data_IF_813963261570
#
_entry.id   IF_813963261570
#
_cell.length_a   1.000
_cell.length_b   1.000
_cell.length_c   1.000
_cell.angle_alpha   90.00
_cell.angle_beta   90.00
_cell.angle_gamma   90.00
#
_symmetry.space_group_name_H-M   'P 1'
#
loop_
_entity.id
_entity.type
_entity.pdbx_description
1 polymer ?
#
# COMPACT_ATOMS: atom_id res chain seq x y z
N UNK A 1 22.32 14.86 -25.35
CA UNK A 1 21.61 14.62 -24.44
C UNK A 1 20.89 15.65 -23.70
N UNK A 2 19.73 15.77 -24.16
CA UNK A 2 18.40 16.68 -23.23
C UNK A 2 18.57 16.20 -21.67
N UNK A 3 19.26 16.70 -20.44
CA UNK A 3 18.74 16.72 -19.29
C UNK A 3 17.19 16.74 -19.25
N UNK A 4 16.63 15.35 -18.76
CA UNK A 4 15.19 14.87 -18.33
C UNK A 4 14.66 15.87 -17.64
N UNK A 5 15.70 16.08 -16.65
CA UNK A 5 15.39 16.72 -15.52
C UNK A 5 14.36 15.49 -14.56
N UNK A 6 14.80 14.89 -14.68
CA UNK A 6 14.59 13.45 -13.51
C UNK A 6 15.74 13.01 -13.16
N UNK A 7 16.05 12.75 -11.85
CA UNK A 7 16.83 12.12 -11.16
C UNK A 7 15.84 10.65 -10.35
N UNK A 8 16.70 9.48 -10.06
CA UNK A 8 16.58 8.16 -9.76
C UNK A 8 17.23 8.06 -8.15
N UNK A 9 16.79 8.07 -7.27
CA UNK A 9 16.95 7.40 -5.75
C UNK A 9 16.20 5.86 -5.20
N UNK A 10 17.12 4.88 -4.42
CA UNK A 10 17.06 3.91 -4.22
C UNK A 10 17.47 2.63 -5.64
N UNK A 11 16.99 1.44 -5.26
CA UNK A 11 17.33 0.44 -6.03
C UNK A 11 16.92 -0.91 -5.14
N UNK A 12 17.47 -2.29 -5.80
CA UNK A 12 17.32 -3.27 -5.57
C UNK A 12 17.86 -3.58 -4.17
N UNK A 13 17.73 -4.07 -2.80
CA UNK A 13 18.24 -4.78 -1.84
C UNK A 13 18.97 -3.55 -1.02
N UNK A 14 20.38 -3.85 -0.86
CA UNK A 14 20.92 -2.99 -0.06
C UNK A 14 20.86 -1.21 0.30
N UNK A 15 20.59 -0.94 -2.24
CA UNK A 15 20.96 0.29 -2.52
C UNK A 15 18.95 0.69 -2.50
N UNK A 16 18.42 0.30 -1.75
CA UNK A 16 16.70 0.37 -1.25
C UNK A 16 16.87 1.45 -0.07
N UNK A 17 17.83 0.73 0.89
CA UNK A 17 18.29 1.39 1.93
C UNK A 17 18.66 3.26 2.25
N UNK A 18 19.63 3.21 1.25
CA UNK A 18 20.58 4.60 0.54
C UNK A 18 19.44 5.65 -0.22
N UNK A 19 18.32 5.14 -0.81
CA UNK A 19 17.35 5.85 -1.12
C UNK A 19 17.24 7.51 -0.28
N UNK A 20 17.32 7.18 1.11
CA UNK A 20 17.22 8.63 1.56
C UNK A 20 18.01 9.58 1.79
N UNK A 21 19.51 9.18 1.62
CA UNK A 21 20.77 9.92 1.56
C UNK A 21 20.76 10.42 -0.38
N UNK A 22 20.44 9.12 -1.24
CA UNK A 22 20.14 10.29 -2.51
C UNK A 22 18.86 11.35 -2.85
N UNK A 23 17.99 10.81 -1.52
CA UNK A 23 16.73 11.99 -2.05
C UNK A 23 17.32 12.76 -1.88
N UNK A 24 18.48 12.97 -0.84
CA UNK A 24 18.61 14.20 -0.30
C UNK A 24 19.59 15.15 -0.77
N UNK A 25 21.01 14.35 -1.57
CA UNK A 25 21.10 15.07 -2.59
C UNK A 25 20.56 15.40 -3.94
N UNK A 26 19.75 14.56 -4.38
CA UNK A 26 19.08 15.15 -5.52
C UNK A 26 18.59 16.36 -5.18
N UNK A 27 17.26 16.36 -3.90
CA UNK A 27 17.17 17.69 -3.89
C UNK A 27 17.78 19.05 -4.11
N UNK A 28 19.27 18.77 -2.96
CA UNK A 28 19.86 19.65 -3.23
C UNK A 28 20.55 20.09 -4.53
N UNK A 29 20.94 19.04 -5.97
CA UNK A 29 20.80 19.36 -7.19
C UNK A 29 19.61 20.24 -7.55
N UNK A 30 18.68 19.88 -7.75
CA UNK A 30 17.68 20.42 -7.95
C UNK A 30 17.08 21.99 -7.13
N UNK A 31 18.07 22.08 -6.33
CA UNK A 31 17.40 23.31 -5.16
C UNK A 31 16.15 23.24 -5.11
N UNK A 32 15.22 22.02 -4.41
CA UNK A 32 14.37 21.92 -3.61
C UNK A 32 14.03 22.06 -2.28
N UNK A 33 13.45 23.31 -1.92
CA UNK A 33 13.34 23.47 -0.38
C UNK A 33 13.20 22.64 0.55
N UNK A 34 13.57 22.66 1.38
CA UNK A 34 14.08 21.93 3.15
C UNK A 34 12.77 21.12 3.02
N UNK A 35 11.49 22.12 3.15
CA UNK A 35 10.39 21.48 3.52
C UNK A 35 9.81 20.60 2.68
N UNK A 36 9.83 20.77 1.14
CA UNK A 36 10.14 19.72 0.40
C UNK A 36 10.72 18.35 0.32
N UNK A 37 12.35 18.43 0.38
CA UNK A 37 12.64 17.55 0.83
C UNK A 37 12.73 16.71 1.99
N UNK A 38 12.05 17.12 2.74
CA UNK A 38 11.83 16.61 3.92
C UNK A 38 10.29 15.57 3.72
N UNK A 39 9.22 16.58 3.09
CA UNK A 39 8.10 15.82 2.49
C UNK A 39 8.33 14.59 1.29
N UNK A 40 9.61 14.40 0.88
CA UNK A 40 10.01 13.54 0.10
C UNK A 40 10.93 12.38 0.37
N UNK A 41 11.35 12.81 1.71
CA UNK A 41 12.47 11.54 2.43
C UNK A 41 11.09 10.73 3.14
N UNK A 42 10.12 11.31 4.16
CA UNK A 42 8.79 11.07 4.85
C UNK A 42 8.01 10.19 3.85
N UNK A 43 7.73 10.84 2.52
CA UNK A 43 7.02 9.58 1.56
C UNK A 43 7.98 8.50 0.90
N UNK A 44 9.27 8.59 1.18
CA UNK A 44 9.91 7.36 0.55
C UNK A 44 9.78 6.55 2.06
N UNK A 45 10.09 6.78 3.11
CA UNK A 45 9.70 5.82 4.04
C UNK A 45 8.59 5.50 4.72
N UNK A 46 7.35 5.93 4.24
CA UNK A 46 5.75 6.07 4.68
C UNK A 46 5.52 4.72 3.54
N UNK A 47 6.06 5.03 2.27
CA UNK A 47 5.57 4.32 0.87
C UNK A 47 5.78 2.64 1.06
N UNK A 48 7.25 2.79 1.39
CA UNK A 48 7.60 1.39 1.62
C UNK A 48 6.90 0.68 2.79
N UNK A 49 7.22 1.43 4.17
CA UNK A 49 6.11 1.30 5.28
C UNK A 49 5.01 0.52 5.20
N UNK A 50 4.07 1.31 3.95
CA UNK A 50 2.57 1.26 3.49
C UNK A 50 2.43 -0.02 2.68
N UNK A 51 3.73 -0.32 1.98
CA UNK A 51 3.49 -1.77 1.05
C UNK A 51 4.06 -2.88 1.57
N UNK A 52 4.76 -2.37 2.65
CA UNK A 52 5.49 -3.87 2.90
C UNK A 52 4.39 -4.10 4.55
N UNK A 53 3.64 -3.58 5.19
CA UNK A 53 2.98 -3.58 6.36
C UNK A 53 1.55 -3.45 6.65
N UNK A 54 1.22 -2.92 5.55
CA UNK A 54 -0.57 -1.88 5.83
C UNK A 54 -0.83 -3.53 5.05
N UNK A 55 -0.54 -3.68 3.20
CA UNK A 55 -0.87 -4.40 2.49
C UNK A 55 -0.29 -6.03 2.84
N UNK A 56 -1.01 -6.83 3.07
CA UNK A 56 -0.35 -8.25 3.64
C UNK A 56 -0.74 -9.06 2.46
N UNK A 57 0.12 -9.36 1.31
CA UNK A 57 -0.39 -10.03 0.38
C UNK A 57 1.12 -10.97 -0.17
N UNK A 58 1.81 -11.39 0.87
CA UNK A 58 3.05 -11.87 0.68
C UNK A 58 3.78 -11.89 -0.05
N UNK A 59 4.02 -10.71 -0.94
CA UNK A 59 4.96 -10.14 -1.35
C UNK A 59 5.91 -9.06 -0.19
N UNK A 60 7.26 -9.64 -0.55
CA UNK A 60 8.23 -8.91 0.35
C UNK A 60 8.56 -8.20 -0.48
N UNK A 61 8.78 -6.69 -0.10
CA UNK A 61 9.24 -5.39 -0.89
C UNK A 61 11.23 -5.64 -1.23
N UNK A 62 11.07 -5.94 -2.46
CA UNK A 62 12.77 -5.97 -2.61
C UNK A 62 13.68 -5.03 -3.63
N UNK A 63 12.87 -4.19 -4.08
CA UNK A 63 13.55 -3.11 -4.59
C UNK A 63 11.95 -1.69 -4.37
N UNK A 64 13.16 -0.45 -4.29
CA UNK A 64 12.71 0.76 -4.01
C UNK A 64 12.97 1.84 -4.85
N UNK A 65 12.76 1.98 -5.92
CA UNK A 65 12.18 3.08 -6.51
C UNK A 65 12.02 4.52 -6.74
N UNK A 66 12.60 5.79 -5.93
CA UNK A 66 11.80 7.03 -5.35
C UNK A 66 13.00 7.95 -6.92
N UNK A 67 11.74 8.58 -7.55
CA UNK A 67 11.64 9.09 -8.86
C UNK A 67 11.48 10.60 -8.59
N UNK A 68 12.30 11.81 -8.96
CA UNK A 68 12.34 13.23 -8.53
C UNK A 68 12.35 13.48 -9.62
N UNK A 69 11.54 15.04 -9.92
CA UNK A 69 12.01 15.60 -10.67
C UNK A 69 12.12 17.18 -10.84
N UNK A 70 12.69 17.77 -11.10
CA UNK A 70 13.28 19.85 -11.26
C UNK A 70 12.10 20.27 -10.62
N UNK A 71 10.91 20.25 -11.20
CA UNK A 71 9.76 20.85 -10.23
C UNK A 71 9.26 20.53 -8.87
N UNK A 72 10.22 19.23 -8.19
CA UNK A 72 9.77 18.51 -7.24
C UNK A 72 8.56 17.49 -7.12
N UNK A 73 8.31 17.25 -8.14
CA UNK A 73 6.87 16.57 -8.33
C UNK A 73 7.75 15.11 -8.05
N UNK A 74 7.07 13.93 -7.55
CA UNK A 74 7.92 12.62 -7.55
C UNK A 74 7.15 11.23 -7.49
N UNK A 75 7.21 10.21 -7.46
CA UNK A 75 6.77 9.40 -7.76
C UNK A 75 7.62 7.95 -7.16
N UNK A 76 7.06 7.28 -6.51
CA UNK A 76 7.73 5.63 -5.87
C UNK A 76 6.84 4.36 -7.12
N UNK A 77 8.28 3.42 -7.19
CA UNK A 77 7.92 2.28 -8.24
C UNK A 77 8.81 1.40 -6.96
N UNK A 78 7.70 0.68 -6.28
CA UNK A 78 8.13 -0.16 -5.70
C UNK A 78 7.65 -1.74 -6.48
N UNK A 79 8.88 -2.96 -6.13
CA UNK A 79 8.34 -4.01 -6.15
C UNK A 79 8.88 -4.83 -5.39
N UNK A 80 7.72 -5.99 -4.81
CA UNK A 80 7.34 -6.65 -4.14
C UNK A 80 7.91 -8.37 -4.90
N UNK A 81 8.49 -9.32 -3.97
CA UNK A 81 8.36 -10.41 -4.68
C UNK A 81 8.31 -11.90 -4.05
N UNK A 82 7.01 -12.84 -4.31
CA UNK A 82 6.85 -13.65 -3.62
C UNK A 82 7.69 -14.82 -4.57
N UNK A 83 8.41 -14.98 -3.34
CA UNK A 83 9.60 -16.53 -3.60
C UNK A 83 8.90 -17.63 -4.26
N UNK A 84 7.59 -17.56 -3.08
CA UNK A 84 7.30 -19.50 -3.60
C UNK A 84 6.68 -19.37 -5.18
N UNK A 85 5.85 -18.18 -5.49
CA UNK A 85 5.24 -18.64 -6.67
C UNK A 85 6.03 -17.75 -7.58
N UNK A 86 7.09 -17.44 -7.37
CA UNK A 86 8.54 -16.60 -8.36
C UNK A 86 7.93 -15.15 -8.83
N UNK A 87 6.25 -14.84 -8.64
CA UNK A 87 5.78 -13.73 -9.15
C UNK A 87 6.42 -12.36 -8.74
N UNK A 88 6.06 -11.19 -9.34
CA UNK A 88 6.34 -10.09 -8.63
C UNK A 88 5.41 -9.13 -8.80
N UNK A 89 4.97 -8.08 -8.23
CA UNK A 89 3.99 -7.19 -7.91
C UNK A 89 4.51 -5.88 -7.61
N UNK A 90 4.04 -4.96 -8.57
CA UNK A 90 4.91 -3.44 -8.03
C UNK A 90 3.46 -2.22 -7.75
N UNK A 91 3.84 -1.70 -7.09
CA UNK A 91 3.46 -0.51 -6.52
C UNK A 91 3.59 0.66 -6.35
N UNK A 92 2.68 1.41 -7.01
CA UNK A 92 2.85 3.12 -7.87
C UNK A 92 2.49 3.88 -6.90
N UNK A 93 2.95 5.04 -6.73
CA UNK A 93 2.89 5.92 -5.78
C UNK A 93 3.12 7.49 -7.28
N UNK A 94 2.06 8.71 -6.87
CA UNK A 94 2.44 9.82 -7.57
C UNK A 94 2.34 10.70 -6.53
N UNK A 95 2.98 11.58 -6.44
CA UNK A 95 3.09 12.70 -5.58
C UNK A 95 1.58 13.59 -5.79
N UNK A 96 0.59 13.99 -6.81
CA UNK A 96 0.06 14.13 -6.95
C UNK A 96 -1.57 13.76 -6.33
N UNK A 97 -1.23 12.23 -6.51
CA UNK A 97 -2.56 11.70 -5.96
C UNK A 97 -2.67 11.13 -4.57
N UNK A 98 -1.06 11.30 -3.84
CA UNK A 98 -1.39 11.13 -2.34
C UNK A 98 -2.10 12.01 -1.24
N UNK A 99 -2.98 12.19 -0.82
CA UNK A 99 -3.76 12.73 0.02
C UNK A 99 -3.15 12.66 1.51
N UNK A 100 -3.00 11.41 1.64
CA UNK A 100 -3.14 10.50 3.25
C UNK A 100 -2.03 9.17 2.90
N UNK A 101 -1.37 8.80 3.79
CA UNK A 101 -0.46 7.60 3.29
C UNK A 101 -1.05 6.69 3.47
N UNK A 102 -1.70 6.56 4.70
CA UNK A 102 -2.57 5.40 4.60
C UNK A 102 -4.20 4.73 4.21
N UNK A 103 -4.32 5.53 3.53
CA UNK A 103 -6.15 5.39 2.68
C UNK A 103 -5.77 5.67 1.70
N UNK A 104 -5.65 4.57 0.88
CA UNK A 104 -6.02 4.11 -1.00
C UNK A 104 -4.38 5.16 -1.35
N UNK A 105 -3.57 5.64 -0.93
CA UNK A 105 -2.86 5.61 -1.33
C UNK A 105 -2.11 5.60 -2.60
N UNK A 106 -2.49 4.76 -3.53
CA UNK A 106 -1.57 4.28 -4.33
C UNK A 106 -2.42 4.96 -5.60
N UNK A 107 -1.75 5.17 -6.69
CA UNK A 107 -2.41 5.25 -7.97
C UNK A 107 -2.18 4.21 -8.71
N UNK A 108 -1.30 3.00 -8.30
CA UNK A 108 -1.94 1.77 -8.66
C UNK A 108 -0.99 0.14 -8.26
N UNK A 109 -1.68 -0.88 -8.24
CA UNK A 109 -1.24 -2.69 -8.21
C UNK A 109 -0.93 -2.71 -9.40
N UNK A 110 0.05 -3.34 -9.78
CA UNK A 110 0.31 -4.26 -11.28
C UNK A 110 0.43 -5.41 -10.62
N UNK A 111 -0.12 -6.31 -10.88
CA UNK A 111 0.29 -7.90 -10.78
C UNK A 111 -0.25 -9.08 -11.63
N UNK A 112 0.37 -10.04 -11.83
CA UNK A 112 -0.37 -10.99 -12.72
C UNK A 112 -1.27 -11.76 -11.72
N UNK A 113 -1.23 -12.14 -11.03
CA UNK A 113 -2.45 -12.65 -9.95
C UNK A 113 -2.92 -11.92 -8.91
N UNK A 114 -4.22 -11.98 -9.21
CA UNK A 114 -5.03 -11.66 -7.83
C UNK A 114 -5.05 -12.99 -6.77
N UNK A 115 -5.19 -12.35 -5.57
CA UNK A 115 -5.16 -13.51 -4.76
C UNK A 115 -6.29 -12.71 -3.46
N UNK A 116 -6.78 -14.38 -2.48
CA UNK A 116 -7.81 -14.32 -2.30
C UNK A 116 -7.20 -14.45 -0.44
N UNK A 117 -8.05 -13.87 -0.11
CA UNK A 117 -7.85 -13.26 1.77
C UNK A 117 -6.17 -12.57 2.15
N UNK A 118 -6.39 -11.30 1.19
CA UNK A 118 -5.23 -10.51 1.82
C UNK A 118 -5.87 -9.49 2.67
N UNK A 119 -4.90 -9.10 3.92
CA UNK A 119 -5.82 -8.30 4.82
C UNK A 119 -4.84 -6.87 4.23
N UNK A 120 -5.97 -5.97 3.89
CA UNK A 120 -5.41 -4.84 3.22
C UNK A 120 -6.30 -3.73 4.09
N UNK A 121 -4.74 -3.06 5.33
CA UNK A 121 -5.39 -2.03 5.77
C UNK A 121 -5.46 -0.61 5.37
N UNK A 122 -4.52 -0.94 3.90
CA UNK A 122 -4.83 0.97 3.31
C UNK A 122 -6.53 0.92 1.99
N UNK A 123 -7.43 0.33 2.28
CA UNK A 123 -8.85 -0.08 1.91
C UNK A 123 -9.41 1.05 3.07
N UNK A 124 -10.05 1.72 2.02
CA UNK A 124 -11.61 3.03 2.74
C UNK A 124 -12.38 2.30 3.60
N UNK A 125 -12.52 1.05 3.38
CA UNK A 125 -13.28 -0.08 4.42
C UNK A 125 -12.76 -0.48 5.57
N UNK A 126 -11.41 -0.19 5.69
CA UNK A 126 -10.37 -0.42 6.66
C UNK A 126 -10.28 0.86 7.65
N UNK A 127 -10.99 2.00 7.34
CA UNK A 127 -10.79 3.22 8.05
C UNK A 127 -10.90 2.89 9.82
N UNK A 128 -12.18 2.41 10.10
CA UNK A 128 -12.66 1.93 11.35
C UNK A 128 -11.22 1.13 12.13
N UNK A 129 -11.01 0.42 11.21
CA UNK A 129 -10.07 -0.70 11.81
C UNK A 129 -8.61 -0.18 12.15
N UNK A 130 -8.14 0.91 11.62
CA UNK A 130 -7.43 1.54 11.46
C UNK A 130 -7.21 2.51 12.58
N UNK A 131 -8.47 3.86 13.18
CA UNK A 131 -8.96 3.98 14.27
C UNK A 131 -8.66 3.46 15.66
N UNK A 132 -9.14 2.38 15.64
CA UNK A 132 -9.80 1.73 16.60
C UNK A 132 -8.09 0.60 17.33
N UNK A 133 -7.09 0.19 16.14
CA UNK A 133 -6.00 -0.35 16.19
C UNK A 133 -5.30 1.06 16.71
N UNK A 134 -5.29 2.29 16.29
CA UNK A 134 -4.97 3.70 17.52
C UNK A 134 -5.05 3.68 18.77
N UNK A 135 -6.65 3.43 19.08
CA UNK A 135 -6.96 3.46 20.31
C UNK A 135 -6.55 2.11 21.14
N UNK A 136 -6.30 0.87 20.68
CA UNK A 136 -5.73 -0.14 21.15
C UNK A 136 -4.20 -0.02 21.43
N UNK A 137 -3.36 0.64 20.40
CA UNK A 137 -1.86 0.40 20.07
C UNK A 137 -1.38 1.70 22.20
N UNK A 138 -2.52 2.57 22.16
CA UNK A 138 -2.42 3.69 22.90
C UNK A 138 -3.38 3.66 24.41
N UNK A 139 -3.99 2.12 24.35
CA UNK A 139 -4.46 1.55 25.81
C UNK A 139 -2.96 0.76 26.57
N UNK A 140 -3.19 0.90 27.62
CA UNK A 140 -2.21 -0.06 28.44
C UNK A 140 -1.46 -1.45 27.66
N UNK A 141 -0.06 -1.64 27.91
CA UNK A 141 0.25 -2.40 26.88
C UNK A 141 -0.06 -4.08 27.31
N UNK A 142 -0.52 -3.75 28.48
CA UNK A 142 -0.90 -4.96 29.51
C UNK A 142 -2.50 -5.62 28.99
N UNK A 143 -2.81 -5.01 28.59
CA UNK A 143 -4.71 -4.83 28.40
C UNK A 143 -4.18 -5.52 26.62
N UNK A 144 -3.34 -5.48 25.67
CA UNK A 144 -3.13 -5.20 24.51
C UNK A 144 -2.62 -6.66 24.74
N UNK A 145 -1.60 -7.08 25.02
CA UNK A 145 -1.22 -8.48 25.65
C UNK A 145 -2.24 -9.29 26.17
N UNK A 146 -2.92 -9.31 27.09
CA UNK A 146 -4.03 -10.30 27.60
C UNK A 146 -5.16 -9.89 26.54
N UNK A 147 -5.34 -9.61 25.78
CA UNK A 147 -6.75 -9.63 24.40
C UNK A 147 -5.72 -10.47 23.04
N UNK A 148 -4.32 -10.30 23.13
CA UNK A 148 -3.96 -10.95 22.36
C UNK A 148 -3.61 -12.77 22.78
N UNK A 149 -3.60 -12.96 23.75
CA UNK A 149 -3.45 -14.01 25.04
C UNK A 149 -5.09 -14.95 25.00
N UNK A 150 -5.73 -14.15 24.57
CA UNK A 150 -7.54 -14.41 24.47
C UNK A 150 -7.65 -15.27 23.13
N UNK A 151 -7.17 -14.04 22.70
CA UNK A 151 -7.08 -14.02 21.12
C UNK A 151 -6.56 -15.56 20.50
N UNK A 152 -5.16 -15.61 21.05
CA UNK A 152 -4.31 -16.85 20.58
C UNK A 152 -5.23 -18.50 20.73
N UNK A 153 -5.43 -19.42 19.33
CA UNK A 153 -6.32 -20.42 19.61
C UNK A 153 -5.41 -21.47 20.01
N UNK A 154 -6.55 -21.74 21.06
CA UNK A 154 -6.03 -23.39 21.70
C UNK A 154 -6.46 -24.38 20.40
N UNK A 155 -5.65 -25.19 20.49
CA UNK A 155 -5.27 -26.44 19.24
C UNK A 155 -6.66 -26.73 18.57
N UNK A 156 -7.84 -26.93 19.70
CA UNK A 156 -9.17 -26.94 19.73
C UNK A 156 -10.40 -25.70 18.44
N UNK A 157 -9.87 -24.68 18.73
CA UNK A 157 -10.47 -23.73 18.16
C UNK A 157 -9.85 -23.43 16.81
N UNK A 158 -9.14 -23.92 16.17
CA UNK A 158 -8.41 -23.80 14.63
C UNK A 158 -9.22 -25.49 14.11
N UNK A 159 -9.54 -26.20 14.47
CA UNK A 159 -10.59 -27.01 14.02
C UNK A 159 -11.99 -27.07 13.86
N UNK A 160 -12.62 -25.88 14.80
CA UNK A 160 -13.81 -25.56 14.93
C UNK A 160 -14.14 -24.98 13.94
N UNK A 161 -13.88 -23.65 13.45
CA UNK A 161 -13.30 -22.55 12.65
C UNK A 161 -12.82 -22.42 11.46
N UNK A 162 -12.02 -23.31 11.03
CA UNK A 162 -11.60 -23.26 9.92
C UNK A 162 -11.13 -22.02 9.30
N UNK A 163 -9.89 -20.91 9.95
CA UNK A 163 -10.19 -19.91 9.85
C UNK A 163 -8.83 -19.99 9.41
N UNK A 164 -7.87 -19.58 8.82
CA UNK A 164 -6.60 -19.86 8.18
C UNK A 164 -6.21 -18.38 8.25
N UNK A 165 -7.61 -17.90 7.71
CA UNK A 165 -7.35 -16.19 7.48
C UNK A 165 -6.70 -15.81 8.98
N UNK A 166 -7.30 -15.43 9.72
CA UNK A 166 -7.15 -14.83 11.42
C UNK A 166 -6.01 -15.71 12.13
N UNK A 167 -4.82 -15.70 11.14
CA UNK A 167 -3.42 -16.13 11.77
C UNK A 167 -2.73 -14.90 12.60
N UNK A 168 -3.07 -15.11 13.73
CA UNK A 168 -2.59 -13.95 14.85
C UNK A 168 -0.93 -14.28 15.44
N UNK A 169 -0.09 -13.20 15.29
CA UNK A 169 1.18 -13.46 15.26
C UNK A 169 1.74 -14.11 16.48
N UNK A 170 2.62 -15.34 16.26
CA UNK A 170 2.51 -15.90 17.62
C UNK A 170 3.96 -15.30 18.58
N UNK A 171 4.49 -14.52 17.94
CA UNK A 171 5.37 -13.73 18.90
C UNK A 171 5.18 -11.46 18.46
N UNK A 172 4.78 -11.42 19.56
CA UNK A 172 5.23 -9.72 19.18
C UNK A 172 6.00 -9.30 20.18
N UNK A 173 6.84 -8.09 19.88
CA UNK A 173 7.62 -7.38 20.43
C UNK A 173 7.51 -6.52 21.38
N UNK A 174 7.09 -6.63 22.45
CA UNK A 174 6.59 -5.94 23.42
C UNK A 174 7.55 -4.85 23.95
N UNK A 175 7.97 -4.40 23.74
CA UNK A 175 9.24 -3.24 24.05
C UNK A 175 8.71 -1.94 22.78
N UNK A 176 8.33 -2.69 21.73
CA UNK A 176 7.26 -1.77 20.62
C UNK A 176 6.17 -1.14 21.18
N UNK A 177 5.17 -2.20 21.62
CA UNK A 177 3.90 -1.77 22.41
C UNK A 177 4.43 -0.51 23.51
N UNK A 178 5.28 -0.80 24.26
CA UNK A 178 5.45 0.29 25.21
C UNK A 178 6.01 1.39 24.46
N UNK A 179 7.32 1.44 23.10
CA UNK A 179 7.56 2.31 22.71
C UNK A 179 6.25 3.54 21.60
N UNK A 180 5.30 2.59 21.63
CA UNK A 180 3.86 3.16 20.82
C UNK A 180 3.20 3.86 22.13
N UNK A 181 2.98 2.98 22.94
CA UNK A 181 2.74 3.78 24.56
C UNK A 181 3.04 5.36 24.99
N UNK A 182 4.52 5.14 25.18
CA UNK A 182 5.28 6.46 25.27
C UNK A 182 5.11 7.20 24.94
N UNK A 183 5.12 7.13 22.82
CA UNK A 183 4.83 8.20 22.03
C UNK A 183 3.27 8.44 22.10
N UNK A 184 2.41 7.93 22.30
CA UNK A 184 0.73 8.07 22.12
C UNK A 184 0.78 8.75 20.43
N UNK A 185 0.61 8.03 19.66
CA UNK A 185 0.24 8.30 17.88
C UNK A 185 -1.20 9.00 18.26
N UNK A 186 -1.48 10.26 17.37
CA UNK A 186 -2.76 10.60 17.24
C UNK A 186 -3.25 10.16 15.93
N UNK A 187 -2.68 9.16 15.44
CA UNK A 187 -3.25 8.95 13.97
C UNK A 187 -2.87 7.94 13.45
N UNK A 188 -3.33 6.71 12.51
CA UNK A 188 -2.98 5.38 12.16
C UNK A 188 -1.47 5.71 11.63
N UNK A 189 -1.28 6.98 10.79
CA UNK A 189 -0.03 7.29 9.80
C UNK A 189 1.24 7.55 10.85
N UNK A 190 1.01 8.04 12.29
CA UNK A 190 2.18 8.29 12.83
C UNK A 190 2.38 7.16 13.51
N UNK A 191 1.44 6.23 14.08
CA UNK A 191 1.60 5.03 14.36
C UNK A 191 2.81 4.11 14.00
N UNK A 192 2.42 4.06 12.38
CA UNK A 192 3.14 3.58 11.79
C UNK A 192 4.74 4.22 11.43
N UNK A 193 4.84 5.41 11.58
CA UNK A 193 5.68 6.03 11.42
C UNK A 193 7.05 5.42 12.68
N UNK A 194 6.16 5.07 13.76
CA UNK A 194 6.88 4.36 15.00
C UNK A 194 8.18 3.11 14.66
N UNK A 195 9.65 3.20 14.30
CA UNK A 195 10.55 2.39 13.85
C UNK A 195 10.03 1.13 14.98
N UNK A 196 9.77 -0.01 14.18
CA UNK A 196 9.34 -0.89 14.65
C UNK A 196 8.28 -1.85 14.30
N UNK A 197 7.08 -0.89 14.43
CA UNK A 197 5.80 -0.99 13.92
C UNK A 197 5.93 -1.75 12.58
N UNK A 198 5.23 -2.45 12.24
CA UNK A 198 5.51 -3.24 10.97
C UNK A 198 4.20 -4.59 10.96
N UNK A 199 4.80 -5.28 9.44
CA UNK A 199 3.40 -6.14 9.34
C UNK A 199 2.76 -7.12 10.56
N UNK A 200 3.59 -7.79 11.63
CA UNK A 200 2.99 -8.35 12.62
C UNK A 200 2.52 -7.22 13.64
N UNK A 201 2.83 -6.55 13.91
CA UNK A 201 2.56 -5.56 14.82
C UNK A 201 0.93 -4.87 14.55
N UNK A 202 0.61 -4.79 13.34
CA UNK A 202 -0.40 -3.85 12.63
C UNK A 202 -1.76 -4.94 11.99
N UNK A 203 -1.36 -5.94 11.92
CA UNK A 203 -2.13 -7.21 11.99
C UNK A 203 -2.74 -7.99 13.52
N UNK A 204 -2.20 -7.70 14.54
CA UNK A 204 -2.19 -7.88 15.76
C UNK A 204 -2.79 -7.05 15.87
N UNK A 205 -3.08 -5.85 15.68
CA UNK A 205 -3.93 -4.54 15.99
C UNK A 205 -5.14 -4.44 15.47
N UNK A 206 -5.33 -4.80 14.33
CA UNK A 206 -6.24 -5.29 13.09
C UNK A 206 -7.27 -6.17 13.54
N UNK A 207 -6.53 -7.52 13.83
CA UNK A 207 -7.34 -8.59 14.68
C UNK A 207 -8.13 -8.41 15.72
N UNK A 208 -7.25 -7.87 16.97
CA UNK A 208 -7.65 -7.74 18.44
C UNK A 208 -9.45 -6.65 17.89
N UNK A 209 -8.95 -5.35 16.96
CA UNK A 209 -10.23 -4.40 16.26
C UNK A 209 -11.07 -5.13 15.65
N UNK A 210 -10.91 -6.36 14.58
CA UNK A 210 -11.95 -7.18 14.18
C UNK A 210 -12.51 -7.96 15.50
N UNK A 211 -11.85 -8.81 16.02
CA UNK A 211 -12.26 -9.80 16.82
C UNK A 211 -12.83 -9.17 18.17
N UNK A 212 -12.75 -8.55 18.79
CA UNK A 212 -13.13 -7.87 20.18
C UNK A 212 -14.11 -6.58 19.69
N UNK A 213 -13.91 -5.60 18.70
CA UNK A 213 -14.30 -4.48 19.10
C UNK A 213 -15.09 -4.60 17.42
N UNK A 214 -15.38 -5.66 16.61
CA UNK A 214 -16.37 -5.56 15.36
C UNK A 214 -15.42 -5.03 13.42
N UNK A 215 -14.45 -4.25 14.12
CA UNK A 215 -13.94 -3.50 12.98
C UNK A 215 -13.59 -4.23 11.94
N UNK A 216 -14.22 -4.60 11.06
CA UNK A 216 -14.01 -5.61 9.94
C UNK A 216 -13.09 -4.81 8.84
N UNK A 217 -11.58 -5.21 8.80
CA UNK A 217 -10.65 -4.59 7.73
C UNK A 217 -11.12 -5.10 6.73
N UNK A 218 -11.04 -4.54 5.47
CA UNK A 218 -10.40 -5.63 3.95
C UNK A 218 -9.64 -6.54 3.78
N UNK A 219 -10.10 -7.58 3.83
CA UNK A 219 -9.64 -8.93 2.93
C UNK A 219 -9.49 -9.24 1.63
N UNK A 220 -9.66 -8.52 0.84
CA UNK A 220 -9.67 -7.77 -0.75
C UNK A 220 -8.56 -7.90 -1.03
N UNK A 221 -7.87 -8.38 -1.93
CA UNK A 221 -6.49 -7.88 -3.04
C UNK A 221 -6.76 -6.51 -3.89
N UNK A 222 -6.12 -5.77 -3.40
CA UNK A 222 -6.29 -4.05 -4.19
C UNK A 222 -5.85 -4.57 -5.26
N UNK A 223 -5.05 -5.31 -6.01
CA UNK A 223 -4.60 -5.06 -7.50
C UNK A 223 -5.54 -4.72 -8.61
N UNK A 224 -5.25 -3.91 -9.34
CA UNK A 224 -6.32 -3.07 -10.90
C UNK A 224 -6.14 -3.18 -11.38
N UNK A 225 -4.54 -3.62 -11.93
CA UNK A 225 -4.33 -3.90 -13.08
C UNK A 225 -3.39 -5.23 -12.92
N UNK A 226 -4.46 -6.10 -14.42
CA UNK A 226 -3.29 -7.55 -14.71
C UNK A 226 -3.03 -6.99 -15.77
N UNK A 227 -1.53 -7.56 -16.20
CA UNK A 227 -0.76 -7.20 -18.02
C UNK A 227 -2.34 -7.42 -18.82
N UNK A 228 -3.23 -6.65 -18.96
CA UNK A 228 -4.34 -7.03 -19.99
C UNK A 228 -3.81 -7.28 -21.49
N UNK A 229 -2.19 -6.95 -21.40
CA UNK A 229 -1.64 -6.72 -23.22
C UNK A 229 0.33 -7.00 -23.07
N UNK A 230 0.14 -7.74 -21.60
CA UNK A 230 2.03 -8.26 -21.87
C UNK A 230 2.39 -8.70 -20.83
N UNK A 231 3.32 -10.05 -20.61
CA UNK A 231 4.14 -9.80 -19.55
C UNK A 231 5.72 -9.35 -19.27
N UNK A 232 6.60 -9.65 -18.28
CA UNK A 232 7.86 -9.51 -18.06
C UNK A 232 8.59 -10.63 -18.85
N UNK A 233 8.31 -11.34 -19.64
CA UNK A 233 9.59 -12.59 -19.48
C UNK A 233 9.32 -12.69 -21.26
N UNK A 234 9.82 -12.21 -22.20
CA UNK A 234 10.94 -11.84 -23.00
C UNK A 234 9.89 -11.07 -24.42
N UNK A 235 8.81 -9.69 -24.30
CA UNK A 235 8.81 -8.56 -25.77
C UNK A 235 8.36 -7.47 -25.22
N UNK A 236 9.08 -6.59 -25.58
CA UNK A 236 8.21 -4.82 -25.30
C UNK A 236 7.40 -5.65 -26.37
N UNK A 237 6.32 -5.85 -26.13
CA UNK A 237 4.75 -5.55 -27.10
C UNK A 237 4.87 -3.94 -27.37
N UNK A 238 4.78 -3.78 -28.51
CA UNK A 238 4.50 -1.90 -28.70
C UNK A 238 2.52 -1.99 -28.21
N UNK A 239 2.11 -1.07 -27.25
CA UNK A 239 1.73 -0.80 -26.80
C UNK A 239 0.29 -1.17 -27.87
N UNK A 240 -0.60 -2.21 -28.29
CA UNK A 240 -1.87 -2.20 -29.12
C UNK A 240 -2.56 -0.89 -28.80
N UNK A 241 -2.73 -0.06 -29.68
CA UNK A 241 -3.24 1.29 -29.71
C UNK A 241 -4.54 0.79 -30.14
N UNK A 242 -4.26 0.19 -31.38
CA UNK A 242 -6.18 -0.90 -31.99
C UNK A 242 -6.64 -1.13 -31.05
N UNK A 243 -6.24 -2.07 -30.36
CA UNK A 243 -6.93 -2.68 -28.72
C UNK A 243 -7.18 -2.08 -27.92
N UNK A 244 -6.51 -1.08 -27.74
CA UNK A 244 -6.91 -0.16 -26.76
C UNK A 244 -8.32 0.93 -26.99
N UNK A 245 -8.10 1.29 -28.33
CA UNK A 245 -9.25 2.32 -29.27
C UNK A 245 -10.39 1.24 -28.82
N UNK A 246 -10.04 -0.08 -29.56
CA UNK A 246 -11.40 -0.75 -29.25
C UNK A 246 -12.22 -1.08 -27.96
N UNK A 247 -11.20 -1.32 -26.89
CA UNK A 247 -11.60 -1.81 -25.41
C UNK A 247 -12.41 -0.04 -25.17
N UNK A 248 -11.56 1.27 -25.28
CA UNK A 248 -11.86 2.27 -25.37
C UNK A 248 -13.90 2.47 -26.23
N UNK A 249 -13.74 1.67 -26.96
CA UNK A 249 -14.72 2.08 -27.89
C UNK A 249 -16.36 1.20 -27.39
N UNK A 250 -16.01 0.38 -27.00
CA UNK A 250 -16.81 -0.95 -26.13
C UNK A 250 -17.08 -0.19 -24.87
N UNK A 251 -16.40 0.05 -24.32
CA UNK A 251 -17.04 1.04 -22.65
C UNK A 251 -17.31 2.26 -23.11
N UNK A 252 -17.20 2.96 -24.03
CA UNK A 252 -18.11 4.16 -24.37
C UNK A 252 -19.31 3.94 -24.78
N UNK A 253 -19.92 2.66 -25.79
CA UNK A 253 -20.77 1.73 -26.11
C UNK A 253 -21.60 1.54 -25.10
N UNK A 254 -21.13 0.57 -24.04
CA UNK A 254 -21.79 0.02 -22.81
C UNK A 254 -22.36 1.50 -22.15
N UNK A 255 -21.01 2.19 -21.59
CA UNK A 255 -21.91 3.41 -20.82
C UNK A 255 -23.02 3.93 -21.38
N UNK A 256 -23.21 4.30 -22.76
CA UNK A 256 -24.12 5.33 -23.71
C UNK A 256 -25.39 3.67 -23.53
N UNK A 257 -25.11 2.80 -23.59
CA UNK A 257 -26.37 1.59 -23.70
C UNK A 257 -27.03 1.87 -22.36
N UNK A 258 -26.00 1.53 -21.36
CA UNK A 258 -26.79 1.32 -19.78
C UNK A 258 -28.06 2.34 -19.72
N UNK A 259 -29.17 1.28 -18.82
CA UNK A 259 -30.38 2.52 -18.49
C UNK A 259 -29.89 2.83 -17.01
N UNK A 260 -29.01 3.60 -17.14
CA UNK A 260 -28.13 4.36 -15.91
C UNK A 260 -29.04 5.90 -15.86
N UNK A 261 -29.37 6.78 -14.60
CA UNK A 261 -29.83 7.92 -14.76
C UNK A 261 -28.66 8.80 -15.58
N UNK A 262 -29.04 9.86 -16.32
CA UNK A 262 -28.46 10.94 -17.16
C UNK A 262 -27.25 11.67 -16.55
N UNK A 263 -27.25 12.15 -15.49
CA UNK A 263 -26.15 12.53 -15.00
C UNK A 263 -24.65 11.40 -14.47
N UNK A 264 -24.89 9.78 -13.70
CA UNK A 264 -24.26 9.35 -13.80
C UNK A 264 -23.63 8.91 -15.39
N UNK A 265 -24.64 8.67 -16.06
CA UNK A 265 -23.51 8.29 -17.45
C UNK A 265 -22.87 9.39 -17.82
N UNK A 266 -22.97 10.58 -17.89
CA UNK A 266 -22.34 11.73 -17.76
C UNK A 266 -21.16 12.18 -17.60
N UNK A 267 -20.80 11.58 -16.08
CA UNK A 267 -19.91 11.57 -15.01
C UNK A 267 -19.15 10.20 -15.32
N UNK A 268 -20.23 9.06 -15.99
CA UNK A 268 -18.59 8.40 -16.50
C UNK A 268 -18.15 8.23 -17.61
N UNK A 269 -18.99 9.09 -18.88
CA UNK A 269 -18.51 9.42 -19.83
C UNK A 269 -17.15 10.39 -19.25
N UNK A 270 -17.33 11.31 -18.71
CA UNK A 270 -16.50 12.41 -18.26
C UNK A 270 -15.57 12.02 -17.62
N UNK A 271 -15.21 10.76 -16.54
CA UNK A 271 -13.89 9.97 -16.23
C UNK A 271 -13.46 9.42 -17.29
N UNK A 272 -14.09 8.47 -18.36
CA UNK A 272 -13.27 7.88 -19.47
C UNK A 272 -12.58 8.82 -20.30
N UNK A 273 -13.34 10.07 -20.56
CA UNK A 273 -12.26 11.04 -21.51
C UNK A 273 -10.92 11.52 -20.50
N UNK A 274 -11.09 11.03 -19.29
CA UNK A 274 -9.99 11.54 -18.43
C UNK A 274 -8.48 10.74 -19.04
N UNK A 275 -9.10 9.47 -19.31
CA UNK A 275 -7.81 8.54 -19.36
C UNK A 275 -7.42 8.35 -21.32
N UNK A 276 -8.29 8.96 -21.96
CA UNK A 276 -7.84 9.40 -23.67
C UNK A 276 -7.39 10.57 -23.68
#
# INVERSE_FOLDING_TARGET
NEDLGIMIAGGKGRKGRDAISEIEDICYKFNISDKKREGMVYASKLAAKVDNSLLQDDYSLYHHAFIISEDGSWAVIQQGMDINSKMARRYHWLSNNVKEFVNEPRSGIISNDIRDNILDLTAKESDETRKIGVDIANDNPNNTISSIYKLMPNTLDRWIYGIEVYAMPRRLNWRIFKKIYDVHPRNYEELIAIDGVGAKTVRALALIAELIYGSKPSWRDPVKFTFAHGGKDNVPYPVDRKLYDKNIQILKEAIEGSEIDRNAKLAALKRLRHFI
#
